data_IF_269359937281
#
_entry.id   IF_269359937281
#
_cell.length_a   1.000
_cell.length_b   1.000
_cell.length_c   1.000
_cell.angle_alpha   90.00
_cell.angle_beta   90.00
_cell.angle_gamma   90.00
#
_symmetry.space_group_name_H-M   'P 1'
#
loop_
_entity.id
_entity.type
_entity.pdbx_description
1 polymer ?
#
# COMPACT_ATOMS: atom_id res chain seq x y z
N UNK A 1 11.47 -9.99 7.84
CA UNK A 1 10.88 -10.63 6.68
C UNK A 1 9.48 -9.23 6.34
N UNK A 2 9.72 -8.89 5.42
CA UNK A 2 9.13 -8.45 4.60
C UNK A 2 7.64 -8.99 4.49
N UNK A 3 6.52 -8.45 5.40
CA UNK A 3 5.59 -9.35 4.76
C UNK A 3 4.45 -8.69 4.10
N UNK A 4 3.98 -9.59 3.10
CA UNK A 4 3.31 -9.35 1.59
C UNK A 4 1.83 -8.69 2.06
N UNK A 5 1.84 -7.27 2.00
CA UNK A 5 0.69 -6.97 2.27
C UNK A 5 -0.86 -6.70 1.22
N UNK A 6 -0.06 -6.82 0.00
CA UNK A 6 -0.88 -6.88 -0.90
C UNK A 6 -1.22 -8.10 -1.95
N UNK A 7 -2.11 -8.33 -2.13
CA UNK A 7 -2.64 -9.37 -3.28
C UNK A 7 -2.01 -9.53 -4.19
N UNK A 8 -1.02 -10.45 -4.64
CA UNK A 8 -0.17 -10.25 -5.54
C UNK A 8 -0.37 -10.70 -7.12
N UNK A 9 -1.55 -11.73 -7.24
CA UNK A 9 -2.50 -12.23 -8.04
C UNK A 9 -3.19 -10.89 -8.61
N UNK A 10 -3.81 -10.06 -7.88
CA UNK A 10 -4.43 -8.68 -7.96
C UNK A 10 -3.63 -7.45 -8.66
N UNK A 11 -2.38 -7.75 -7.91
CA UNK A 11 -1.05 -6.38 -8.64
C UNK A 11 -0.82 -7.17 -9.91
N UNK A 12 -0.39 -8.03 -10.22
CA UNK A 12 0.17 -8.77 -11.87
C UNK A 12 -1.30 -8.72 -12.39
N UNK A 13 -2.32 -8.73 -12.15
CA UNK A 13 -3.31 -8.89 -13.21
C UNK A 13 -3.69 -7.68 -13.76
N UNK A 14 -3.34 -6.49 -12.81
CA UNK A 14 -3.72 -5.38 -13.02
C UNK A 14 -2.78 -4.80 -14.49
N UNK A 15 -1.24 -4.91 -13.80
CA UNK A 15 -0.27 -4.70 -14.46
C UNK A 15 -0.19 -5.03 -15.79
N UNK A 16 -0.46 -6.25 -16.15
CA UNK A 16 -0.85 -7.40 -17.09
C UNK A 16 -1.48 -6.88 -18.02
N UNK A 17 -3.60 -6.40 -17.27
CA UNK A 17 -4.37 -6.10 -18.13
C UNK A 17 -4.16 -4.84 -18.72
N UNK A 18 -3.51 -3.99 -17.96
CA UNK A 18 -3.31 -2.33 -18.36
C UNK A 18 -2.29 -2.03 -19.21
N UNK A 19 -1.23 -2.88 -18.92
CA UNK A 19 0.41 -2.07 -19.18
C UNK A 19 0.67 -3.60 -20.57
N UNK A 20 0.24 -4.99 -20.46
CA UNK A 20 0.77 -6.02 -21.38
C UNK A 20 2.34 -6.55 -20.70
N UNK A 21 2.62 -5.94 -19.39
CA UNK A 21 4.01 -6.03 -18.75
C UNK A 21 3.61 -7.30 -17.89
N UNK A 22 4.70 -7.76 -17.89
CA UNK A 22 5.48 -9.06 -16.48
C UNK A 22 5.60 -8.53 -15.45
N UNK A 23 5.17 -9.21 -14.11
CA UNK A 23 5.71 -8.06 -13.00
C UNK A 23 6.50 -8.89 -11.96
N UNK A 24 7.82 -8.60 -11.62
CA UNK A 24 8.89 -9.01 -11.09
C UNK A 24 8.26 -9.17 -9.35
N UNK A 25 9.08 -10.20 -8.65
CA UNK A 25 8.81 -10.66 -7.04
C UNK A 25 9.49 -9.29 -6.33
N UNK A 26 10.20 -8.25 -6.83
CA UNK A 26 10.60 -7.23 -6.30
C UNK A 26 9.73 -6.20 -6.15
N UNK A 27 9.20 -6.08 -7.26
CA UNK A 27 7.46 -5.09 -7.64
C UNK A 27 6.74 -5.35 -6.31
N UNK A 28 6.22 -6.60 -5.85
CA UNK A 28 5.61 -6.74 -5.05
C UNK A 28 5.86 -6.21 -3.95
N UNK A 29 7.27 -6.76 -3.44
CA UNK A 29 7.68 -6.26 -2.13
C UNK A 29 7.82 -4.78 -2.31
N UNK A 30 8.10 -4.22 -3.07
CA UNK A 30 8.02 -2.13 -2.88
C UNK A 30 6.90 -2.02 -2.51
N UNK A 31 5.83 -2.76 -3.14
CA UNK A 31 4.61 -2.29 -3.26
C UNK A 31 3.94 -2.47 -1.49
N UNK A 32 4.02 -3.67 -1.38
CA UNK A 32 3.75 -3.95 0.45
C UNK A 32 4.83 -3.06 1.21
N UNK A 33 6.03 -2.48 1.14
CA UNK A 33 6.15 -1.48 1.86
C UNK A 33 5.95 -0.02 1.59
N UNK A 34 5.73 0.38 0.71
CA UNK A 34 4.62 1.52 0.23
C UNK A 34 3.29 1.61 1.24
N UNK A 35 2.54 0.34 1.07
CA UNK A 35 1.38 0.33 1.85
C UNK A 35 1.41 -0.14 3.17
N UNK A 36 2.74 -0.36 3.63
CA UNK A 36 2.85 -0.86 5.05
C UNK A 36 3.69 0.95 5.73
N UNK A 37 4.15 1.60 5.17
CA UNK A 37 4.42 3.07 5.24
C UNK A 37 3.59 4.10 4.90
N UNK A 38 1.94 3.87 4.06
CA UNK A 38 0.81 4.53 4.40
C UNK A 38 0.22 4.30 5.29
N UNK A 39 -0.05 2.75 5.69
CA UNK A 39 -0.54 1.92 7.27
C UNK A 39 -0.20 3.37 8.63
N UNK A 40 1.08 3.45 8.41
CA UNK A 40 2.03 4.08 9.30
C UNK A 40 1.62 5.33 9.60
N UNK A 41 1.77 5.87 8.58
CA UNK A 41 1.71 7.27 8.82
C UNK A 41 -0.30 7.45 9.07
N UNK A 42 -1.33 6.63 8.70
CA UNK A 42 -2.61 6.65 8.78
C UNK A 42 -2.93 6.73 10.43
N UNK A 43 -2.25 5.78 10.69
CA UNK A 43 -1.85 5.16 12.56
C UNK A 43 -1.56 6.69 13.47
N UNK A 44 -0.56 7.06 12.48
CA UNK A 44 0.08 8.09 13.43
C UNK A 44 -0.61 9.34 13.56
N UNK A 45 -1.28 9.72 12.22
CA UNK A 45 -2.57 10.94 12.19
C UNK A 45 -3.71 10.61 13.18
N UNK A 46 -3.93 8.96 13.24
CA UNK A 46 -5.11 8.92 14.03
C UNK A 46 -4.65 9.46 15.41
N UNK A 47 -3.83 8.77 15.50
CA UNK A 47 -3.51 8.78 17.41
C UNK A 47 -3.15 10.18 17.61
N UNK A 48 -2.78 11.49 16.43
CA UNK A 48 -2.14 12.49 16.53
C UNK A 48 -3.83 13.48 17.03
N UNK A 49 -4.83 12.58 16.34
CA UNK A 49 -6.11 13.83 16.48
C UNK A 49 -6.92 12.74 17.40
N UNK A 50 -5.98 11.85 18.41
CA UNK A 50 -6.57 11.28 19.84
C UNK A 50 -7.85 9.94 19.42
N UNK A 51 -7.70 9.57 18.04
CA UNK A 51 -8.63 8.31 17.36
C UNK A 51 -8.04 7.09 17.47
N UNK A 52 -8.84 5.98 18.03
CA UNK A 52 -8.40 4.99 17.85
C UNK A 52 -8.82 3.86 16.28
N UNK A 53 -9.48 5.10 15.64
CA UNK A 53 -9.58 4.71 14.04
C UNK A 53 -9.25 4.99 12.87
N UNK A 54 -8.25 4.44 12.35
CA UNK A 54 -7.75 4.97 11.11
C UNK A 54 -8.36 5.33 9.88
N UNK A 55 -8.57 6.67 9.34
CA UNK A 55 -9.56 6.67 8.48
C UNK A 55 -9.40 7.07 6.89
N UNK A 56 -10.21 7.34 6.45
CA UNK A 56 -9.73 7.44 4.59
C UNK A 56 -9.01 9.02 4.88
N UNK A 57 -8.88 9.61 5.67
CA UNK A 57 -8.40 10.76 5.43
C UNK A 57 -6.86 11.05 6.23
N UNK A 58 -6.39 10.24 6.82
CA UNK A 58 -5.37 9.50 7.54
C UNK A 58 -4.22 9.34 6.82
N UNK A 59 -4.67 8.62 5.85
CA UNK A 59 -3.70 7.89 4.24
C UNK A 59 -3.57 8.98 3.36
N UNK A 60 -2.37 9.20 3.52
CA UNK A 60 -1.74 10.60 2.52
C UNK A 60 -1.25 9.76 1.07
N UNK A 61 -2.56 9.62 0.58
CA UNK A 61 -2.76 8.98 -1.33
C UNK A 61 -2.48 10.41 -2.37
N UNK A 62 -2.30 12.07 -1.67
CA UNK A 62 -2.46 13.09 -2.72
C UNK A 62 -1.71 13.13 -3.86
N UNK A 63 -0.74 11.95 -3.56
CA UNK A 63 0.91 12.54 -4.53
C UNK A 63 0.70 11.27 -5.53
N UNK A 64 0.28 10.17 -5.46
CA UNK A 64 0.50 9.12 -6.17
C UNK A 64 0.35 9.24 -7.70
#
# INVERSE_FOLDING_TARGET
MAEVLVVTSKVKKIIKEQGGCNTSAETVQILSEAVEALCKKGIESAKADGRKTVMARDIPIDHL
#
